data_IF_235632845530
#
_entry.id   IF_235632845530
#
_cell.length_a   1.000
_cell.length_b   1.000
_cell.length_c   1.000
_cell.angle_alpha   90.00
_cell.angle_beta   90.00
_cell.angle_gamma   90.00
#
_symmetry.space_group_name_H-M   'P 1'
#
loop_
_entity.id
_entity.type
_entity.pdbx_description
1 polymer ?
#
# COMPACT_ATOMS: atom_id res chain seq x y z
N UNK A 1 26.99 38.40 -21.51
CA UNK A 1 27.07 37.37 -20.27
C UNK A 1 26.22 37.40 -19.41
N UNK A 2 25.38 37.70 -19.90
CA UNK A 2 24.11 37.59 -18.92
C UNK A 2 22.96 36.62 -18.70
N UNK A 3 22.60 36.64 -19.99
CA UNK A 3 22.12 35.40 -20.97
C UNK A 3 22.35 33.63 -20.42
N UNK A 4 23.41 33.79 -20.27
CA UNK A 4 23.79 31.83 -19.81
C UNK A 4 23.84 32.28 -18.24
N UNK A 5 23.62 33.09 -17.55
CA UNK A 5 23.56 32.97 -16.32
C UNK A 5 21.67 32.55 -15.38
N UNK A 6 21.09 33.31 -16.61
CA UNK A 6 19.80 33.18 -16.13
C UNK A 6 19.09 31.85 -16.76
N UNK A 7 19.76 31.29 -18.11
CA UNK A 7 19.11 30.10 -18.49
C UNK A 7 19.82 28.69 -17.15
N UNK A 8 20.95 29.26 -16.65
CA UNK A 8 21.13 28.39 -15.67
C UNK A 8 20.44 28.60 -14.07
N UNK A 9 19.93 29.27 -14.26
CA UNK A 9 18.67 29.57 -13.06
C UNK A 9 17.73 29.37 -13.45
N UNK A 10 17.23 29.01 -14.56
CA UNK A 10 15.74 28.17 -15.02
C UNK A 10 16.20 27.01 -15.37
N UNK A 11 17.12 26.54 -15.77
CA UNK A 11 17.23 24.93 -15.66
C UNK A 11 17.50 24.53 -14.63
N UNK A 12 18.10 25.05 -13.16
CA UNK A 12 17.53 24.39 -11.84
C UNK A 12 16.16 24.45 -11.58
N UNK A 13 15.46 25.63 -11.83
CA UNK A 13 14.28 25.32 -11.07
C UNK A 13 13.91 24.35 -11.87
N UNK A 14 13.93 24.29 -13.43
CA UNK A 14 12.98 23.36 -13.60
C UNK A 14 13.25 21.90 -13.65
N UNK A 15 14.60 21.93 -13.31
CA UNK A 15 15.25 20.48 -12.40
C UNK A 15 14.51 20.25 -11.02
N UNK A 16 14.44 21.23 -9.97
CA UNK A 16 13.83 21.15 -9.12
C UNK A 16 12.58 20.72 -9.09
N UNK A 17 11.68 21.38 -9.75
CA UNK A 17 10.68 20.73 -10.20
C UNK A 17 10.15 19.80 -10.34
N UNK A 18 10.78 19.32 -11.75
CA UNK A 18 10.64 17.78 -11.95
C UNK A 18 11.15 16.68 -10.91
N UNK A 19 12.07 17.30 -10.31
CA UNK A 19 12.15 15.94 -8.95
C UNK A 19 11.24 16.29 -8.20
N UNK A 20 10.43 17.11 -7.55
CA UNK A 20 9.29 17.45 -6.42
C UNK A 20 7.84 16.64 -7.22
N UNK A 21 7.82 17.09 -8.67
CA UNK A 21 6.87 16.35 -9.27
C UNK A 21 6.66 14.55 -9.44
N UNK A 22 7.85 14.24 -9.78
CA UNK A 22 8.28 13.20 -9.62
C UNK A 22 8.07 12.46 -8.56
N UNK A 23 8.58 13.11 -7.47
CA UNK A 23 8.21 12.52 -5.69
C UNK A 23 6.86 12.35 -5.60
N UNK A 24 6.22 13.30 -6.16
CA UNK A 24 4.64 12.79 -5.63
C UNK A 24 4.28 12.14 -6.41
N UNK A 25 4.41 11.92 -7.70
CA UNK A 25 4.18 10.84 -8.10
C UNK A 25 4.39 9.39 -7.76
N UNK A 26 5.79 9.14 -7.48
CA UNK A 26 5.97 8.20 -7.04
C UNK A 26 5.26 8.06 -5.69
N UNK A 27 5.36 9.07 -4.41
CA UNK A 27 4.75 8.56 -2.95
C UNK A 27 3.01 8.33 -3.57
N UNK A 28 2.50 8.95 -4.37
CA UNK A 28 1.21 8.31 -4.45
C UNK A 28 1.19 7.05 -5.58
N UNK A 29 1.65 6.56 -6.45
CA UNK A 29 2.15 5.25 -6.56
C UNK A 29 2.46 4.24 -5.66
N UNK A 30 2.99 4.61 -4.74
CA UNK A 30 3.21 3.63 -3.48
C UNK A 30 2.15 3.88 -2.30
N UNK A 31 1.63 4.87 -1.77
CA UNK A 31 0.22 4.84 -1.04
C UNK A 31 -0.89 3.98 -1.67
N UNK A 32 -1.13 4.35 -3.44
CA UNK A 32 -1.89 3.42 -4.23
C UNK A 32 -1.78 1.86 -3.94
N UNK A 33 -0.50 1.33 -4.00
CA UNK A 33 -0.29 -0.17 -4.22
C UNK A 33 -0.30 -0.47 -2.59
N UNK A 34 -0.18 0.20 -1.76
CA UNK A 34 -0.15 -0.28 -0.28
C UNK A 34 -1.76 -0.18 -0.26
N UNK A 35 -2.77 0.43 0.01
CA UNK A 35 -3.95 0.43 0.22
C UNK A 35 -4.72 -0.51 -0.76
N UNK A 36 -4.19 -0.24 -1.94
CA UNK A 36 -4.88 -1.99 -2.95
C UNK A 36 -4.53 -2.83 -2.49
N UNK A 37 -3.14 -3.21 -1.70
CA UNK A 37 -2.98 -4.97 -1.13
C UNK A 37 -3.59 -4.79 0.40
N UNK A 38 -3.85 -3.73 0.91
CA UNK A 38 -5.12 -4.09 2.58
C UNK A 38 -6.06 -4.50 2.37
N UNK A 39 -6.59 -4.06 1.06
CA UNK A 39 -8.67 -4.32 0.66
C UNK A 39 -7.76 -5.90 -0.01
N UNK A 40 -7.26 -6.32 -0.76
CA UNK A 40 -7.60 -7.41 -1.38
C UNK A 40 -6.64 -8.56 0.14
N UNK A 41 -5.57 -8.22 1.30
CA UNK A 41 -5.35 -8.79 2.27
C UNK A 41 -6.78 -9.05 3.20
N UNK A 42 -7.47 -8.18 3.73
CA UNK A 42 -8.57 -7.77 4.07
C UNK A 42 -9.66 -8.42 3.59
N UNK A 43 -10.07 -8.73 2.33
CA UNK A 43 -10.46 -9.45 1.64
C UNK A 43 -10.80 -11.32 1.91
N UNK A 44 -9.13 -11.76 1.56
CA UNK A 44 -8.75 -12.73 1.53
C UNK A 44 -8.81 -13.45 3.14
N UNK A 45 -8.61 -12.49 3.98
CA UNK A 45 -8.49 -12.74 5.41
C UNK A 45 -9.87 -12.75 6.03
N UNK A 46 -10.94 -12.40 5.34
CA UNK A 46 -12.30 -12.56 5.74
C UNK A 46 -12.90 -13.89 4.68
N UNK A 47 -12.70 -14.56 3.67
CA UNK A 47 -13.17 -15.23 3.33
C UNK A 47 -12.33 -16.56 4.22
N UNK A 48 -11.10 -16.54 4.56
CA UNK A 48 -10.34 -17.37 5.18
C UNK A 48 -11.11 -17.64 6.39
N UNK A 49 -11.52 -16.58 7.45
CA UNK A 49 -11.72 -16.75 8.59
C UNK A 49 -13.26 -17.39 8.15
N UNK A 50 -14.14 -16.91 7.34
CA UNK A 50 -15.17 -18.10 7.16
C UNK A 50 -14.97 -19.27 6.69
N UNK A 51 -14.27 -19.79 6.02
CA UNK A 51 -13.75 -21.24 5.35
C UNK A 51 -13.67 -22.05 6.72
N UNK A 52 -12.49 -21.05 7.94
CA UNK A 52 -12.29 -21.88 9.19
C UNK A 52 -13.31 -22.41 10.24
N UNK A 53 -14.13 -21.05 9.65
CA UNK A 53 -15.42 -21.33 11.28
C UNK A 53 -16.52 -21.69 10.34
N UNK A 54 -17.23 -22.11 9.08
CA UNK A 54 -17.94 -22.74 8.57
C UNK A 54 -17.87 -23.49 7.58
N UNK A 55 -16.87 -23.85 7.25
CA UNK A 55 -16.33 -25.00 6.12
C UNK A 55 -16.81 -25.89 6.32
N UNK A 56 -16.80 -27.00 7.27
CA UNK A 56 -17.77 -28.15 7.24
C UNK A 56 -18.57 -27.92 6.84
N UNK A 57 -19.78 -27.02 6.83
CA UNK A 57 -21.11 -27.32 6.33
C UNK A 57 -20.85 -27.46 4.92
N UNK A 58 -20.26 -27.21 4.08
CA UNK A 58 -19.74 -27.60 2.66
C UNK A 58 -18.56 -28.47 2.60
N UNK A 59 -17.71 -28.99 3.12
CA UNK A 59 -16.70 -29.74 3.16
C UNK A 59 -16.60 -31.03 3.81
N UNK A 60 -16.05 -32.22 3.99
CA UNK A 60 -16.42 -33.69 4.37
C UNK A 60 -14.73 -34.23 4.63
N UNK A 61 -14.68 -33.77 5.48
CA UNK A 61 -13.40 -34.32 6.15
C UNK A 61 -12.59 -35.72 6.00
N UNK A 62 -13.56 -36.61 5.39
CA UNK A 62 -13.64 -38.17 5.43
C UNK A 62 -13.28 -38.49 3.58
N UNK A 63 -13.51 -37.43 2.91
CA UNK A 63 -13.44 -37.53 1.45
C UNK A 63 -14.44 -38.28 0.95
N UNK A 64 -16.21 -38.03 1.65
CA UNK A 64 -17.19 -38.88 1.62
C UNK A 64 -17.99 -37.72 0.00
N UNK A 65 -18.65 -38.43 -0.40
CA UNK A 65 -19.42 -37.38 -1.37
C UNK A 65 -20.30 -36.44 -0.60
N UNK A 66 -20.16 -35.05 -1.33
CA UNK A 66 -21.06 -34.27 -1.09
C UNK A 66 -22.26 -34.74 -0.52
N UNK A 67 -23.40 -34.29 0.47
CA UNK A 67 -24.64 -34.35 0.19
C UNK A 67 -25.14 -33.39 -0.37
N UNK A 68 -25.99 -33.67 -0.94
CA UNK A 68 -27.55 -32.59 -1.88
C UNK A 68 -27.40 -31.36 -0.78
N UNK A 69 -27.66 -31.07 0.69
CA UNK A 69 -27.35 -30.18 1.04
C UNK A 69 -26.05 -29.48 1.42
N UNK A 70 -24.50 -29.95 1.52
CA UNK A 70 -23.50 -29.46 1.45
C UNK A 70 -23.02 -28.95 0.10
N UNK A 71 -23.60 -29.63 -1.34
CA UNK A 71 -23.56 -28.90 -2.62
C UNK A 71 -24.85 -27.57 -2.52
N UNK A 72 -25.53 -27.51 -2.00
CA UNK A 72 -26.20 -26.43 -2.02
C UNK A 72 -25.34 -25.03 -1.28
N UNK A 73 -24.99 -25.45 -0.19
CA UNK A 73 -24.31 -24.53 0.53
C UNK A 73 -22.58 -24.16 0.35
N UNK A 74 -22.18 -25.03 -0.48
CA UNK A 74 -21.04 -25.06 -1.31
C UNK A 74 -21.53 -23.64 -2.26
N UNK A 75 -22.34 -24.05 -2.86
CA UNK A 75 -22.83 -23.08 -4.28
C UNK A 75 -23.32 -21.76 -3.59
N UNK A 76 -23.77 -22.13 -2.91
CA UNK A 76 -24.79 -20.48 -2.00
C UNK A 76 -22.86 -19.82 -1.33
N UNK A 77 -21.80 -20.42 -0.88
CA UNK A 77 -20.71 -19.68 -0.29
C UNK A 77 -19.85 -19.60 -1.82
N UNK A 78 -19.96 -20.43 -2.64
CA UNK A 78 -19.13 -19.55 -3.79
C UNK A 78 -19.69 -18.17 -4.53
N UNK A 79 -21.20 -18.24 -4.21
CA UNK A 79 -21.49 -16.97 -4.60
C UNK A 79 -21.41 -15.98 -3.62
N UNK A 80 -21.24 -15.97 -2.49
CA UNK A 80 -21.07 -14.71 -1.51
C UNK A 80 -19.76 -15.04 -1.54
N UNK A 81 -18.59 -15.99 -2.00
CA UNK A 81 -17.17 -15.42 -2.16
C UNK A 81 -17.06 -14.71 -3.38
N UNK A 82 -17.83 -14.70 -4.91
CA UNK A 82 -17.99 -13.97 -5.35
C UNK A 82 -18.09 -12.26 -5.37
N UNK A 83 -19.00 -12.27 -4.56
CA UNK A 83 -19.76 -10.86 -4.64
C UNK A 83 -18.63 -10.43 -3.46
N UNK A 84 -17.95 -10.78 -2.45
CA UNK A 84 -17.32 -10.26 -1.62
C UNK A 84 -15.79 -9.95 -2.46
N UNK A 85 -15.29 -10.68 -3.49
CA UNK A 85 -14.33 -10.50 -4.39
C UNK A 85 -14.57 -9.38 -5.27
N UNK A 86 -15.80 -9.24 -5.83
CA UNK A 86 -16.01 -8.01 -6.99
C UNK A 86 -16.48 -6.48 -6.18
N UNK A 87 -17.03 -6.94 -4.78
CA UNK A 87 -16.47 -5.76 -3.97
C UNK A 87 -15.62 -5.16 -3.59
N UNK A 88 -14.51 -5.75 -3.09
CA UNK A 88 -13.03 -5.58 -2.64
C UNK A 88 -12.33 -4.71 -3.88
N UNK A 89 -12.46 -5.74 -5.33
CA UNK A 89 -12.07 -5.52 -6.35
C UNK A 89 -12.64 -3.64 -6.97
N UNK A 90 -13.65 -3.60 -6.77
CA UNK A 90 -14.68 -2.33 -7.03
C UNK A 90 -14.12 -0.99 -6.29
N UNK A 91 -13.90 -1.73 -4.65
CA UNK A 91 -13.35 -0.70 -3.90
C UNK A 91 -11.54 -0.27 -4.10
N UNK A 92 -10.83 -1.00 -4.47
CA UNK A 92 -9.87 -0.84 -4.81
C UNK A 92 -9.48 -0.14 -5.95
N UNK A 93 -10.85 -0.12 -7.46
CA UNK A 93 -10.54 0.66 -8.31
C UNK A 93 -11.02 2.27 -7.46
N UNK A 94 -12.08 2.29 -6.86
CA UNK A 94 -12.40 4.02 -6.40
C UNK A 94 -11.60 4.36 -5.48
N UNK A 95 -11.12 3.69 -4.59
CA UNK A 95 -9.69 4.17 -4.07
C UNK A 95 -8.28 4.82 -4.63
N UNK A 96 -7.95 4.44 -6.20
CA UNK A 96 -7.34 5.15 -6.93
C UNK A 96 -8.01 5.99 -7.42
N UNK A 97 -9.18 5.95 -8.19
CA UNK A 97 -9.72 7.17 -8.62
C UNK A 97 -9.72 8.31 -7.36
N UNK A 98 -10.13 7.99 -5.78
CA UNK A 98 -10.02 9.09 -4.65
C UNK A 98 -8.66 9.57 -4.93
N UNK A 99 -7.53 8.66 -5.01
CA UNK A 99 -6.10 9.05 -4.76
C UNK A 99 -6.02 9.96 -5.92
N UNK A 100 -6.19 10.31 -6.87
CA UNK A 100 -6.08 10.73 -8.18
C UNK A 100 -6.56 12.12 -8.39
N UNK A 101 -7.65 11.89 -7.23
CA UNK A 101 -8.02 14.06 -6.66
C UNK A 101 -6.97 14.17 -5.84
N UNK A 102 -5.88 14.14 -5.27
CA UNK A 102 -5.04 14.56 -3.99
C UNK A 102 -3.75 14.57 -4.53
N UNK A 103 -3.12 15.47 -3.97
CA UNK A 103 -1.78 15.46 -4.07
C UNK A 103 -1.19 14.57 -2.62
N UNK A 104 -0.38 13.84 -2.83
CA UNK A 104 0.12 13.08 -2.25
C UNK A 104 1.41 13.25 -1.62
N UNK A 105 2.34 13.42 -0.62
CA UNK A 105 3.34 13.27 -0.59
C UNK A 105 3.90 12.28 0.66
N UNK A 106 4.95 11.82 0.63
CA UNK A 106 5.71 10.73 1.89
C UNK A 106 6.24 11.52 2.34
N UNK A 107 5.66 11.89 3.63
CA UNK A 107 6.80 12.50 4.49
C UNK A 107 7.93 12.09 5.19
N UNK A 108 8.75 10.48 4.47
CA UNK A 108 9.58 9.49 5.54
C UNK A 108 9.56 9.96 6.64
N UNK A 109 10.46 9.55 7.16
CA UNK A 109 10.66 9.13 8.40
C UNK A 109 11.95 10.06 8.92
N UNK A 110 11.92 11.21 9.45
CA UNK A 110 12.99 12.42 9.58
C UNK A 110 13.53 12.26 11.14
N UNK A 111 14.85 11.38 11.65
CA UNK A 111 15.48 11.95 12.98
C UNK A 111 16.38 13.07 12.96
N UNK A 112 16.38 13.84 13.21
CA UNK A 112 17.14 14.80 13.39
C UNK A 112 18.10 14.17 15.13
N UNK A 113 19.34 13.77 14.40
CA UNK A 113 20.43 13.07 15.46
C UNK A 113 20.94 14.09 15.85
N UNK A 114 21.05 14.73 17.19
CA UNK A 114 21.59 15.68 18.19
C UNK A 114 23.37 15.58 17.77
N UNK A 115 24.36 16.37 17.16
CA UNK A 115 25.35 15.56 17.05
C UNK A 115 26.40 16.47 18.31
N UNK A 116 26.79 15.48 19.13
CA UNK A 116 27.28 15.59 20.52
C UNK A 116 28.75 15.73 20.06
N UNK A 117 29.23 17.14 20.28
CA UNK A 117 30.68 16.95 20.02
C UNK A 117 31.71 16.87 21.03
N UNK A 118 32.76 15.30 20.83
CA UNK A 118 33.75 15.55 21.73
C UNK A 118 34.30 15.67 21.88
N UNK A 119 34.63 16.75 23.40
CA UNK A 119 36.02 17.35 23.23
C UNK A 119 37.35 16.43 23.57
N UNK A 120 38.02 16.92 22.49
CA UNK A 120 39.25 16.56 23.03
C UNK A 120 39.82 16.68 24.27
N UNK A 121 39.66 15.92 24.84
CA UNK A 121 40.68 15.46 26.31
C UNK A 121 42.06 15.18 25.74
N UNK A 122 42.75 16.86 25.61
CA UNK A 122 44.04 17.63 25.07
C UNK A 122 45.06 16.66 26.82
N UNK A 123 45.83 15.81 26.60
CA UNK A 123 46.21 14.88 27.36
C UNK A 123 47.20 16.13 28.02
N UNK A 124 47.39 15.68 29.27
CA UNK A 124 48.40 16.62 30.22
C UNK A 124 49.30 15.35 29.83
N UNK A 125 50.54 15.93 28.77
CA UNK A 125 51.92 14.92 29.54
C UNK A 125 52.23 16.07 30.64
N UNK A 126 53.15 15.47 31.12
CA UNK A 126 53.61 16.52 32.42
C UNK A 126 54.40 15.09 33.32
#
# INVERSE_FOLDING_TARGET
MDKNYADLIRSRSDYKQKRTDKFKADSKDRLSKIMKKKIETTMIGALSTIEENFGFLWTNEDGSPLTEEQTIMKDLYQKVRSEILDKGNNQARNTDAELAQYEVEWLKYSMELPVIAKEREEGQDG
#
